data_IF_641519179399
#
_entry.id   IF_641519179399
#
_cell.length_a   1.000
_cell.length_b   1.000
_cell.length_c   1.000
_cell.angle_alpha   90.00
_cell.angle_beta   90.00
_cell.angle_gamma   90.00
#
_symmetry.space_group_name_H-M   'P 1'
#
loop_
_entity.id
_entity.type
_entity.pdbx_description
1 polymer ?
#
# COMPACT_ATOMS: atom_id res chain seq x y z
N UNK A 1 -16.43 3.16 -20.16
CA UNK A 1 -15.27 2.03 -20.06
C UNK A 1 -14.34 2.61 -18.88
N UNK A 2 -13.68 3.41 -18.83
CA UNK A 2 -12.72 3.33 -17.29
C UNK A 2 -12.87 3.57 -16.30
N UNK A 3 -14.02 4.20 -16.01
CA UNK A 3 -14.58 5.34 -14.72
C UNK A 3 -15.52 3.95 -13.95
N UNK A 4 -16.04 2.76 -14.54
CA UNK A 4 -16.57 2.17 -14.22
C UNK A 4 -16.14 1.38 -13.61
N UNK A 5 -14.62 0.31 -14.21
CA UNK A 5 -13.57 -0.01 -13.83
C UNK A 5 -12.90 0.17 -12.18
N UNK A 6 -12.79 1.42 -12.41
CA UNK A 6 -11.86 1.89 -11.16
C UNK A 6 -13.11 2.27 -10.02
N UNK A 7 -14.38 2.48 -10.14
CA UNK A 7 -15.39 2.32 -8.95
C UNK A 7 -15.63 0.84 -8.62
N UNK A 8 -15.34 0.39 -9.12
CA UNK A 8 -15.81 -1.04 -8.99
C UNK A 8 -13.98 -1.84 -8.25
N UNK A 9 -13.20 -1.09 -8.76
CA UNK A 9 -11.58 -1.70 -8.46
C UNK A 9 -11.51 -0.90 -6.53
N UNK A 10 -12.42 0.09 -6.48
CA UNK A 10 -12.05 0.88 -5.41
C UNK A 10 -13.36 0.18 -4.48
N UNK A 11 -14.35 -0.01 -4.96
CA UNK A 11 -15.41 -1.19 -4.09
C UNK A 11 -15.24 -2.46 -3.57
N UNK A 12 -14.19 -3.06 -4.41
CA UNK A 12 -14.02 -4.35 -4.19
C UNK A 12 -12.38 -4.07 -3.22
N UNK A 13 -11.24 -3.28 -3.42
CA UNK A 13 -10.58 -2.60 -1.96
C UNK A 13 -11.10 -2.34 -1.39
N UNK A 14 -12.06 -1.92 -0.94
CA UNK A 14 -13.11 -1.22 0.27
C UNK A 14 -13.12 -2.65 1.13
N UNK A 15 -14.25 -3.33 0.10
CA UNK A 15 -14.64 -4.58 0.58
C UNK A 15 -13.51 -5.50 1.54
N UNK A 16 -12.61 -5.39 0.44
CA UNK A 16 -11.63 -6.43 0.74
C UNK A 16 -10.51 -6.01 1.64
N UNK A 17 -10.33 -4.91 2.16
CA UNK A 17 -9.46 -3.88 3.23
C UNK A 17 -11.00 -4.23 4.92
N UNK A 18 -12.19 -4.53 4.36
CA UNK A 18 -12.73 -4.38 5.45
C UNK A 18 -13.31 -6.15 5.65
N UNK A 19 -12.86 -7.06 5.29
CA UNK A 19 -13.32 -8.03 5.35
C UNK A 19 -11.72 -8.58 5.74
N UNK A 20 -10.62 -7.67 5.48
CA UNK A 20 -9.38 -7.81 5.71
C UNK A 20 -8.84 -7.90 7.42
N UNK A 21 -9.52 -6.49 7.89
CA UNK A 21 -9.74 -6.21 9.11
C UNK A 21 -10.45 -6.86 9.94
N UNK A 22 -11.35 -7.19 9.52
CA UNK A 22 -12.55 -8.27 10.27
C UNK A 22 -11.93 -9.87 10.61
N UNK A 23 -11.62 -10.03 9.33
CA UNK A 23 -10.91 -11.85 9.39
C UNK A 23 -9.47 -12.30 10.34
N UNK A 24 -8.76 -10.85 10.39
CA UNK A 24 -7.09 -10.98 10.31
C UNK A 24 -6.69 -10.17 11.56
N UNK A 25 -7.25 -9.17 11.98
CA UNK A 25 -6.80 -8.64 13.13
C UNK A 25 -7.88 -8.08 14.24
N UNK A 26 -9.07 -8.93 14.29
CA UNK A 26 -10.27 -8.72 15.09
C UNK A 26 -10.52 -7.60 15.53
N UNK A 27 -9.99 -5.81 14.99
CA UNK A 27 -9.71 -4.95 15.21
C UNK A 27 -11.62 -4.57 14.64
N UNK A 28 -11.90 -4.08 15.54
CA UNK A 28 -13.72 -3.42 15.72
C UNK A 28 -14.13 -2.82 14.17
N UNK A 29 -15.04 -3.66 13.51
CA UNK A 29 -15.90 -3.12 12.13
C UNK A 29 -15.62 -1.85 12.34
N UNK A 30 -16.30 -1.29 13.10
CA UNK A 30 -16.74 0.09 13.37
C UNK A 30 -15.46 1.34 14.06
N UNK A 31 -14.85 0.80 14.35
CA UNK A 31 -13.36 1.83 14.57
C UNK A 31 -12.21 1.55 13.33
N UNK A 32 -12.18 0.55 12.45
CA UNK A 32 -11.39 0.34 11.70
C UNK A 32 -12.16 1.40 9.84
N UNK A 33 -13.87 1.18 10.25
CA UNK A 33 -14.18 2.26 9.26
C UNK A 33 -14.08 3.09 8.52
N UNK A 34 -13.82 4.29 9.71
CA UNK A 34 -13.16 5.63 9.29
C UNK A 34 -11.81 6.14 8.88
N UNK A 35 -10.89 4.80 8.95
CA UNK A 35 -9.56 4.78 8.86
C UNK A 35 -9.39 3.87 6.81
N UNK A 36 -10.81 3.32 6.23
CA UNK A 36 -11.04 2.62 5.40
C UNK A 36 -11.03 3.62 4.31
N UNK A 37 -12.02 4.52 5.37
CA UNK A 37 -12.95 5.72 4.63
C UNK A 37 -11.93 6.66 3.75
N UNK A 38 -10.72 7.53 5.13
CA UNK A 38 -10.00 7.78 4.95
C UNK A 38 -9.12 7.41 3.91
N UNK A 39 -8.61 6.22 3.72
CA UNK A 39 -7.65 5.90 2.70
C UNK A 39 -8.35 5.86 0.91
N UNK A 40 -9.81 5.13 1.33
CA UNK A 40 -10.08 5.49 -0.14
C UNK A 40 -10.55 7.02 -0.58
N UNK A 41 -10.93 7.94 0.38
CA UNK A 41 -10.98 9.23 -0.14
C UNK A 41 -9.44 9.62 -0.51
N UNK A 42 -8.57 9.16 0.32
CA UNK A 42 -7.21 10.44 0.04
C UNK A 42 -6.46 9.78 -1.59
N UNK A 43 -7.24 8.31 -2.00
CA UNK A 43 -6.48 7.72 -3.11
C UNK A 43 -7.62 7.72 -4.40
N UNK A 44 -8.81 7.73 -3.93
CA UNK A 44 -9.89 8.73 -4.68
C UNK A 44 -8.57 10.35 -5.44
N UNK A 45 -8.64 11.01 -4.01
CA UNK A 45 -8.21 12.45 -4.48
C UNK A 45 -7.02 12.09 -5.42
N UNK A 46 -5.88 11.49 -4.93
CA UNK A 46 -4.70 10.76 -5.60
C UNK A 46 -4.97 10.62 -7.30
N UNK A 47 -5.93 9.96 -7.42
CA UNK A 47 -6.61 9.92 -9.27
C UNK A 47 -7.34 10.40 -10.17
N UNK A 48 -7.74 11.71 -8.79
CA UNK A 48 -8.10 13.03 -9.36
C UNK A 48 -7.22 13.79 -9.82
N UNK A 49 -6.11 13.84 -8.96
CA UNK A 49 -4.97 14.78 -9.00
C UNK A 49 -3.87 14.08 -10.20
N UNK A 50 -3.95 12.77 -10.15
CA UNK A 50 -3.01 12.19 -11.49
C UNK A 50 -3.79 12.68 -12.71
N UNK A 51 -5.00 12.37 -12.77
CA UNK A 51 -5.50 12.71 -14.04
C UNK A 51 -5.35 14.51 -14.37
N UNK A 52 -5.55 14.91 -13.85
CA UNK A 52 -5.03 17.06 -14.13
C UNK A 52 -3.97 17.13 -14.23
N UNK A 53 -3.22 16.60 -13.55
CA UNK A 53 -1.38 16.63 -13.32
C UNK A 53 -0.76 15.53 -14.32
N UNK A 54 -0.57 16.06 -16.03
CA UNK A 54 -0.32 15.11 -17.22
C UNK A 54 1.73 14.75 -16.54
N UNK A 55 1.55 14.67 -15.24
CA UNK A 55 3.13 14.15 -15.22
C UNK A 55 2.87 12.30 -14.71
N UNK A 56 4.05 11.99 -15.67
CA UNK A 56 4.21 10.48 -16.42
C UNK A 56 4.59 9.90 -14.45
N UNK A 57 4.29 10.44 -13.62
CA UNK A 57 4.68 9.55 -12.02
C UNK A 57 3.19 8.42 -11.88
N UNK A 58 3.73 7.41 -11.48
CA UNK A 58 2.61 6.10 -11.02
C UNK A 58 2.12 6.97 -10.10
N UNK A 59 0.15 5.84 -10.18
CA UNK A 59 -0.42 7.01 -9.36
C UNK A 59 -0.37 6.69 -7.28
N UNK A 60 0.81 5.73 -7.30
CA UNK A 60 1.56 5.73 -5.72
C UNK A 60 1.68 6.48 -5.45
N UNK A 61 2.84 6.94 -6.21
CA UNK A 61 3.82 7.96 -6.04
C UNK A 61 2.69 9.68 -5.64
N UNK A 62 1.86 9.66 -6.16
CA UNK A 62 0.27 10.92 -6.27
C UNK A 62 -0.31 10.53 -4.51
N UNK A 63 -0.16 9.47 -4.48
CA UNK A 63 -0.88 8.67 -3.22
C UNK A 63 -0.15 8.97 -2.19
N UNK A 64 1.43 8.71 -2.26
CA UNK A 64 2.42 9.17 -1.14
C UNK A 64 2.28 10.54 -0.80
N UNK A 65 2.54 11.64 -2.22
CA UNK A 65 2.49 12.69 -1.57
C UNK A 65 1.31 13.32 -1.31
N UNK A 66 0.32 13.37 -1.46
CA UNK A 66 -0.83 13.51 -1.03
C UNK A 66 -1.03 12.66 0.34
N UNK A 67 -1.18 12.13 0.79
CA UNK A 67 -1.04 11.11 2.25
C UNK A 67 -0.24 12.26 3.15
N UNK A 68 1.07 12.21 2.67
CA UNK A 68 1.94 13.03 2.90
C UNK A 68 1.36 14.50 3.54
N UNK A 69 0.95 15.37 2.77
CA UNK A 69 0.47 16.35 2.95
C UNK A 69 -0.82 16.57 3.85
N UNK A 70 -1.66 15.74 3.53
CA UNK A 70 -2.64 15.44 4.43
C UNK A 70 -2.62 15.15 5.82
N UNK A 71 -1.33 14.49 5.84
CA UNK A 71 -0.65 13.80 7.22
C UNK A 71 0.21 15.10 8.20
N UNK A 72 0.31 15.94 6.97
CA UNK A 72 1.49 17.01 7.56
C UNK A 72 0.69 18.00 8.69
N UNK A 73 1.63 18.60 9.44
CA UNK A 73 1.44 19.32 10.70
C UNK A 73 0.35 20.70 10.52
N UNK A 74 0.23 20.80 8.42
CA UNK A 74 0.05 22.51 8.29
C UNK A 74 -1.64 21.56 8.12
N UNK A 75 -2.14 20.84 8.12
CA UNK A 75 -3.41 19.99 7.46
C UNK A 75 -4.38 20.14 8.93
N UNK A 76 -5.19 20.78 9.06
CA UNK A 76 -6.34 20.99 10.27
C UNK A 76 -7.09 19.55 10.27
N UNK A 77 -7.57 19.05 9.61
CA UNK A 77 -7.65 17.51 9.81
C UNK A 77 -6.53 15.66 10.43
N UNK A 78 -5.26 16.91 10.55
CA UNK A 78 -4.07 16.06 11.08
C UNK A 78 -4.31 14.47 12.42
N UNK A 79 -5.60 14.96 13.21
CA UNK A 79 -5.33 14.47 14.38
C UNK A 79 -6.38 13.21 13.81
N UNK A 80 -7.62 13.61 13.19
CA UNK A 80 -8.29 12.44 12.35
C UNK A 80 -7.49 11.64 11.51
N UNK A 81 -7.08 11.93 10.56
CA UNK A 81 -5.75 11.10 9.82
C UNK A 81 -5.58 10.24 10.49
N UNK A 82 -4.25 10.94 11.49
CA UNK A 82 -3.04 10.12 12.13
C UNK A 82 -4.17 9.23 12.77
N UNK A 83 -5.10 9.42 13.87
CA UNK A 83 -6.29 8.77 15.06
C UNK A 83 -6.24 7.56 13.84
N UNK A 84 -7.11 8.07 12.66
CA UNK A 84 -7.44 7.18 11.72
C UNK A 84 -6.56 5.97 10.68
N UNK A 85 -5.60 6.52 10.62
CA UNK A 85 -4.95 5.44 10.35
C UNK A 85 -3.57 4.66 11.30
N UNK A 86 -3.78 4.99 12.36
CA UNK A 86 -3.04 4.34 13.41
C UNK A 86 -4.39 3.31 13.85
N UNK A 87 -5.42 3.39 13.30
CA UNK A 87 -6.70 2.15 13.71
C UNK A 87 -7.18 1.06 12.42
N UNK A 88 -5.78 1.44 11.20
CA UNK A 88 -6.17 0.90 10.24
C UNK A 88 -4.56 -0.63 10.61
N UNK A 89 -4.76 -1.60 10.25
CA UNK A 89 -3.74 -2.57 9.69
C UNK A 89 -3.37 -2.24 8.57
N UNK A 90 -2.94 -2.02 8.13
CA UNK A 90 -1.89 -2.06 6.77
C UNK A 90 -1.96 -3.23 6.40
N UNK A 91 -1.59 -4.34 6.80
CA UNK A 91 -1.66 -5.49 6.32
C UNK A 91 -2.85 -5.74 5.09
N UNK A 92 -3.90 -5.53 5.90
CA UNK A 92 -5.06 -5.89 5.32
C UNK A 92 -5.06 -5.50 4.07
N UNK A 93 -4.74 -4.20 3.30
CA UNK A 93 -4.53 -4.03 2.03
C UNK A 93 -3.39 -5.18 1.45
N UNK A 94 -2.25 -5.35 2.29
CA UNK A 94 -1.10 -5.92 1.98
C UNK A 94 -1.71 -7.95 1.27
N UNK A 95 -2.43 -8.12 2.27
CA UNK A 95 -3.13 -9.66 1.77
C UNK A 95 -3.77 -9.65 0.89
N UNK A 96 -4.64 -8.43 0.82
CA UNK A 96 -5.29 -8.09 -0.88
C UNK A 96 -4.52 -8.12 -2.18
N UNK A 97 -3.76 -7.54 -2.05
CA UNK A 97 -2.40 -7.18 -3.09
C UNK A 97 -1.78 -8.93 -3.37
N UNK A 98 -1.36 -9.37 -2.05
CA UNK A 98 -0.77 -10.65 -2.00
C UNK A 98 -1.72 -11.89 -2.52
N UNK A 99 -3.24 -11.93 -2.73
CA UNK A 99 -3.87 -12.58 -2.91
C UNK A 99 -4.21 -12.32 -4.54
N UNK A 100 -4.31 -11.20 -5.07
CA UNK A 100 -3.94 -11.01 -6.61
C UNK A 100 -3.40 -11.45 -7.08
N UNK A 101 -1.35 -10.90 -6.33
CA UNK A 101 -0.34 -11.53 -7.18
C UNK A 101 -0.73 -12.67 -7.44
N UNK A 102 -1.14 -13.91 -6.06
CA UNK A 102 -1.16 -15.48 -6.08
C UNK A 102 -2.40 -15.61 -7.13
N UNK A 103 -3.30 -15.51 -7.35
CA UNK A 103 -4.43 -15.48 -8.56
C UNK A 103 -3.52 -15.16 -9.91
N UNK A 104 -2.95 -14.18 -10.09
CA UNK A 104 -2.62 -14.02 -11.09
C UNK A 104 -1.46 -14.78 -11.65
N UNK A 105 -0.44 -15.84 -10.72
CA UNK A 105 0.20 -16.43 -10.72
C UNK A 105 -0.25 -17.82 -11.01
N UNK A 106 -1.71 -18.20 -11.03
CA UNK A 106 -2.01 -19.40 -10.62
C UNK A 106 -2.36 -20.40 -12.14
N UNK A 107 -2.16 -19.09 -13.50
CA UNK A 107 -2.15 -19.58 -14.65
C UNK A 107 -0.68 -20.42 -15.15
N UNK A 108 0.34 -19.83 -14.65
CA UNK A 108 1.76 -20.06 -15.25
C UNK A 108 2.37 -20.71 -14.00
N UNK A 109 1.75 -21.84 -12.72
CA UNK A 109 2.17 -22.53 -11.90
C UNK A 109 2.65 -23.89 -12.52
N UNK A 110 2.85 -23.79 -13.63
CA UNK A 110 3.55 -25.36 -14.04
C UNK A 110 4.99 -24.63 -14.68
N UNK A 111 5.07 -23.72 -14.92
CA UNK A 111 6.45 -22.87 -15.72
C UNK A 111 7.06 -22.71 -14.33
N UNK A 112 6.50 -22.01 -13.34
CA UNK A 112 6.68 -21.51 -11.66
C UNK A 112 7.38 -22.65 -11.16
N UNK A 113 7.15 -24.09 -11.71
CA UNK A 113 7.13 -25.19 -10.78
C UNK A 113 8.51 -26.25 -11.47
N UNK A 114 8.38 -25.86 -12.96
CA UNK A 114 9.66 -25.88 -13.52
C UNK A 114 11.11 -25.26 -13.54
N UNK A 115 10.94 -23.77 -13.16
CA UNK A 115 11.74 -22.60 -12.58
C UNK A 115 11.71 -22.62 -10.99
N UNK A 116 11.32 -23.22 -10.08
CA UNK A 116 11.08 -22.93 -9.20
C UNK A 116 12.29 -22.60 -8.31
N UNK A 117 13.00 -23.59 -8.32
CA UNK A 117 14.73 -23.65 -7.74
C UNK A 117 15.31 -22.00 -7.83
N UNK A 118 15.06 -21.78 -9.39
CA UNK A 118 15.83 -20.55 -9.80
C UNK A 118 15.21 -19.25 -9.15
N UNK A 119 13.90 -19.51 -8.78
CA UNK A 119 12.92 -18.09 -8.19
C UNK A 119 13.41 -18.35 -7.04
N UNK A 120 13.33 -19.62 -5.85
CA UNK A 120 13.50 -18.88 -4.60
C UNK A 120 14.79 -18.30 -4.45
N UNK A 121 15.63 -19.28 -5.37
CA UNK A 121 17.32 -18.46 -4.94
C UNK A 121 17.07 -16.54 -4.95
N UNK A 122 16.38 -16.84 -6.50
CA UNK A 122 16.50 -14.89 -6.81
C UNK A 122 15.57 -14.21 -5.84
N UNK A 123 14.21 -14.57 -5.31
CA UNK A 123 13.88 -14.06 -3.97
C UNK A 123 14.68 -13.90 -2.77
N UNK A 124 15.65 -15.26 -2.01
CA UNK A 124 16.20 -14.75 -1.34
C UNK A 124 17.00 -13.65 -1.35
N UNK A 125 17.62 -13.40 -2.32
CA UNK A 125 18.42 -12.20 -3.18
C UNK A 125 18.10 -11.10 -3.14
N UNK A 126 16.50 -10.96 -3.69
CA UNK A 126 16.38 -10.11 -3.91
C UNK A 126 15.70 -8.88 -2.51
N UNK A 127 14.75 -10.00 -1.51
CA UNK A 127 14.70 -9.60 -0.45
C UNK A 127 16.18 -9.11 0.35
N UNK A 128 16.75 -9.88 0.69
CA UNK A 128 18.50 -9.36 1.32
C UNK A 128 19.18 -8.31 0.73
N UNK A 129 19.19 -8.10 -0.62
CA UNK A 129 19.78 -7.21 -1.49
C UNK A 129 19.07 -5.64 -0.90
N UNK A 130 17.37 -6.07 -1.18
CA UNK A 130 16.98 -4.70 -0.37
C UNK A 130 16.98 -4.15 0.76
N UNK A 131 17.20 -5.55 1.72
CA UNK A 131 17.11 -4.73 2.94
C UNK A 131 17.97 -4.22 3.12
N UNK A 132 19.63 -5.32 2.63
CA UNK A 132 20.73 -4.28 3.12
C UNK A 132 21.01 -2.53 2.27
N UNK A 133 20.45 -2.55 1.37
CA UNK A 133 20.46 -1.23 0.67
C UNK A 133 19.79 -0.54 1.36
N UNK A 134 18.62 -0.51 1.70
CA UNK A 134 18.02 0.02 3.01
C UNK A 134 18.35 0.51 3.95
N UNK A 135 19.13 -0.45 4.67
CA UNK A 135 20.16 -0.84 5.58
C UNK A 135 21.43 0.49 5.86
N UNK A 136 22.08 0.04 4.56
CA UNK A 136 22.98 1.04 4.17
C UNK A 136 22.96 2.28 3.68
N UNK A 137 21.80 2.74 3.06
CA UNK A 137 21.70 3.98 2.93
C UNK A 137 20.94 4.89 4.27
N UNK A 138 19.94 4.38 5.12
CA UNK A 138 19.61 4.51 6.58
C UNK A 138 21.51 4.35 7.50
N UNK A 139 21.69 4.15 7.69
CA UNK A 139 23.32 4.15 8.01
C UNK A 139 23.65 5.52 7.64
N UNK A 140 24.20 5.39 6.51
CA UNK A 140 24.51 6.17 5.74
C UNK A 140 24.04 7.66 6.44
N UNK A 141 22.39 8.16 6.02
CA UNK A 141 22.09 9.22 6.33
C UNK A 141 22.06 9.51 8.25
N UNK A 142 21.82 8.70 8.97
CA UNK A 142 22.05 8.55 10.38
C UNK A 142 23.01 9.10 10.70
N UNK A 143 24.09 8.53 9.95
CA UNK A 143 25.67 8.72 10.81
C UNK A 143 25.88 10.48 10.26
N UNK A 144 25.47 10.63 8.78
CA UNK A 144 25.79 11.87 8.19
C UNK A 144 24.78 13.17 8.95
N UNK A 145 23.48 13.19 9.83
CA UNK A 145 23.03 13.95 10.80
C UNK A 145 23.70 13.45 12.29
N UNK A 146 24.81 12.48 12.71
CA UNK A 146 24.62 12.89 13.78
C UNK A 146 23.75 12.32 14.90
N UNK A 147 22.51 11.34 14.46
CA UNK A 147 21.99 11.07 15.35
C UNK A 147 22.16 9.46 15.63
N UNK A 148 23.48 9.10 15.62
CA UNK A 148 24.54 8.25 15.35
C UNK A 148 25.72 8.17 15.56
#
# INVERSE_FOLDING_TARGET
MRYIEWSVMFIVAGLGIALANFIGFEVGFMDSLPGICVLLLISLAAVVVSKLVPLKLPIIAYCSVIGLLVACPFSPIRDFVISSAGKINFTAPLTMVGAFAGISISDQIRDFAKQGWKMILIGFLVMTGTFIGSALVSQLVLSLTHAI
#
